data_IF_537418829743
#
_entry.id   IF_537418829743
#
_cell.length_a   1.000
_cell.length_b   1.000
_cell.length_c   1.000
_cell.angle_alpha   90.00
_cell.angle_beta   90.00
_cell.angle_gamma   90.00
#
_symmetry.space_group_name_H-M   'P 1'
#
loop_
_entity.id
_entity.type
_entity.pdbx_description
1 polymer ?
#
# COMPACT_ATOMS: atom_id res chain seq x y z
N UNK A 1 1.92 10.40 -25.53
CA UNK A 1 0.71 9.29 -25.93
C UNK A 1 0.76 7.62 -24.94
N UNK A 2 -0.07 7.64 -24.72
CA UNK A 2 -0.41 6.18 -23.28
C UNK A 2 -0.23 4.71 -24.34
N UNK A 3 0.67 4.35 -23.84
CA UNK A 3 1.02 2.88 -23.80
C UNK A 3 0.06 1.85 -23.62
N UNK A 4 -0.61 1.28 -24.61
CA UNK A 4 -1.95 0.23 -24.50
C UNK A 4 -1.53 -1.18 -23.89
N UNK A 5 -0.30 -1.53 -24.41
CA UNK A 5 0.67 -2.75 -24.09
C UNK A 5 1.03 -2.45 -22.29
N UNK A 6 1.23 -1.36 -22.30
CA UNK A 6 2.42 -0.78 -20.44
C UNK A 6 0.98 -1.19 -19.84
N UNK A 7 -0.39 -0.69 -20.57
CA UNK A 7 -1.49 -0.35 -19.46
C UNK A 7 -1.94 -1.34 -18.87
N UNK A 8 -1.92 -2.47 -19.70
CA UNK A 8 -2.65 -3.70 -19.59
C UNK A 8 -1.59 -4.84 -18.99
N UNK A 9 -0.80 -4.80 -19.10
CA UNK A 9 0.68 -5.07 -18.43
C UNK A 9 0.17 -4.85 -16.69
N UNK A 10 -0.06 -3.36 -16.35
CA UNK A 10 -0.26 -3.03 -15.67
C UNK A 10 -1.24 -2.92 -14.61
N UNK A 11 -2.17 -3.43 -15.25
CA UNK A 11 -3.61 -3.64 -14.88
C UNK A 11 -3.71 -5.41 -14.33
N UNK A 12 -3.01 -6.14 -15.55
CA UNK A 12 -2.62 -7.50 -14.83
C UNK A 12 -1.81 -7.00 -13.58
N UNK A 13 -0.45 -7.00 -13.18
CA UNK A 13 0.11 -6.32 -12.48
C UNK A 13 -0.77 -6.36 -11.08
N UNK A 14 -1.67 -5.59 -11.31
CA UNK A 14 -2.45 -4.69 -10.18
C UNK A 14 -3.54 -6.06 -9.79
N UNK A 15 -4.25 -6.97 -10.88
CA UNK A 15 -5.22 -7.64 -10.44
C UNK A 15 -4.24 -9.24 -9.25
N UNK A 16 -3.11 -9.50 -9.72
CA UNK A 16 -2.01 -10.01 -9.57
C UNK A 16 -1.81 -9.91 -8.02
N UNK A 17 -1.67 -8.63 -7.51
CA UNK A 17 -0.80 -8.26 -6.14
C UNK A 17 -2.50 -7.57 -5.54
N UNK A 18 -3.87 -7.49 -6.23
CA UNK A 18 -4.94 -7.97 -5.22
C UNK A 18 -5.26 -9.47 -5.15
N UNK A 19 -4.97 -10.51 -6.09
CA UNK A 19 -5.16 -11.44 -5.17
C UNK A 19 -4.28 -12.15 -4.13
N UNK A 20 -3.17 -10.91 -3.87
CA UNK A 20 -1.99 -11.39 -2.67
C UNK A 20 -2.68 -11.12 -0.90
N UNK A 21 -3.94 -10.21 -1.47
CA UNK A 21 -4.69 -10.05 -0.08
C UNK A 21 -5.73 -11.22 0.22
N UNK A 22 -6.20 -11.98 -0.78
CA UNK A 22 -6.65 -13.46 -0.99
C UNK A 22 -5.45 -14.55 0.10
N UNK A 23 -4.53 -14.44 -0.46
CA UNK A 23 -3.40 -15.16 -0.01
C UNK A 23 -3.12 -15.51 1.08
N UNK A 24 -2.34 -13.86 1.53
CA UNK A 24 -2.68 -13.60 2.87
C UNK A 24 -3.32 -13.87 3.98
N UNK A 25 -4.81 -13.57 3.54
CA UNK A 25 -5.97 -14.01 4.49
C UNK A 25 -6.09 -15.37 4.54
N UNK A 26 -5.78 -16.67 3.45
CA UNK A 26 -5.54 -17.53 3.56
C UNK A 26 -4.42 -18.25 4.56
N UNK A 27 -3.20 -17.57 4.16
CA UNK A 27 -2.09 -17.82 4.99
C UNK A 27 -2.38 -17.92 6.79
N UNK A 28 -2.73 -16.40 6.99
CA UNK A 28 -2.97 -15.83 8.14
C UNK A 28 -3.91 -17.36 8.78
N UNK A 29 -5.04 -17.34 8.25
CA UNK A 29 -6.02 -18.15 8.94
C UNK A 29 -5.57 -19.46 8.94
N UNK A 30 -4.62 -19.99 8.15
CA UNK A 30 -4.19 -21.04 8.28
C UNK A 30 -2.99 -21.37 9.45
N UNK A 31 -2.34 -20.13 10.21
CA UNK A 31 -1.35 -20.26 11.09
C UNK A 31 -2.52 -19.87 12.67
N UNK A 32 -3.50 -19.50 12.48
CA UNK A 32 -4.22 -19.12 13.71
C UNK A 32 -4.96 -20.34 13.96
N UNK A 33 -5.39 -20.14 15.37
CA UNK A 33 -6.40 -21.25 15.92
C UNK A 33 -8.45 -20.78 14.60
N UNK A 34 -8.77 -22.20 14.56
CA UNK A 34 -10.11 -21.87 13.65
C UNK A 34 -11.09 -20.96 14.22
N UNK A 35 -11.00 -21.06 15.61
CA UNK A 35 -12.44 -20.29 16.14
C UNK A 35 -11.85 -18.48 15.91
N UNK A 36 -10.65 -18.59 15.26
CA UNK A 36 -10.34 -17.05 15.03
C UNK A 36 -10.31 -16.24 13.39
N UNK A 37 -10.90 -17.58 12.36
CA UNK A 37 -10.91 -17.98 11.44
C UNK A 37 -11.32 -16.35 10.96
N UNK A 38 -12.66 -15.85 10.95
CA UNK A 38 -13.75 -15.35 10.42
C UNK A 38 -12.84 -13.68 11.02
N UNK A 39 -12.51 -14.13 12.22
CA UNK A 39 -12.35 -12.55 12.78
C UNK A 39 -10.51 -11.99 11.45
N UNK A 40 -9.86 -13.04 11.28
CA UNK A 40 -9.06 -12.67 10.37
C UNK A 40 -9.13 -12.47 8.89
N UNK A 41 -10.05 -13.31 8.53
CA UNK A 41 -10.58 -12.96 6.93
C UNK A 41 -11.42 -11.82 6.94
N UNK A 42 -12.11 -11.22 7.96
CA UNK A 42 -12.68 -10.02 8.11
C UNK A 42 -11.64 -8.66 8.15
N UNK A 43 -10.74 -9.12 9.26
CA UNK A 43 -9.57 -8.02 9.00
C UNK A 43 -9.08 -7.76 7.86
N UNK A 44 -8.64 -8.56 6.81
CA UNK A 44 -8.09 -8.73 5.85
C UNK A 44 -8.70 -7.76 4.97
N UNK A 45 -9.93 -8.24 4.68
CA UNK A 45 -10.78 -7.62 4.02
C UNK A 45 -11.28 -5.84 4.24
N UNK A 46 -11.00 -5.78 5.38
CA UNK A 46 -10.83 -3.84 5.85
C UNK A 46 -9.94 -3.45 5.54
N UNK A 47 -8.65 -4.24 5.57
CA UNK A 47 -7.12 -3.68 5.03
C UNK A 47 -7.63 -2.89 3.62
N UNK A 48 -8.32 -3.97 2.68
CA UNK A 48 -8.66 -2.98 1.38
C UNK A 48 -9.59 -2.11 1.36
N UNK A 49 -10.73 -2.63 2.23
CA UNK A 49 -11.90 -1.54 2.47
C UNK A 49 -11.63 -0.14 3.24
N UNK A 50 -10.75 -0.12 3.92
CA UNK A 50 -10.43 0.92 4.90
C UNK A 50 -9.35 1.30 4.20
N UNK A 51 -8.04 0.96 3.30
CA UNK A 51 -7.11 1.36 2.97
C UNK A 51 -7.15 1.88 1.80
N UNK A 52 -7.98 1.38 0.63
CA UNK A 52 -8.52 2.10 -0.56
C UNK A 52 -8.76 3.65 -0.40
N UNK A 53 -9.87 4.10 0.41
CA UNK A 53 -10.23 5.77 0.56
C UNK A 53 -9.33 6.13 1.23
N UNK A 54 -8.72 5.51 2.33
CA UNK A 54 -7.78 6.43 2.96
C UNK A 54 -6.72 7.17 2.13
N UNK A 55 -6.28 5.77 1.28
CA UNK A 55 -4.97 6.08 0.97
C UNK A 55 -5.43 6.94 -0.56
N UNK A 56 -6.52 7.38 -1.07
CA UNK A 56 -6.86 7.92 -1.89
C UNK A 56 -7.19 9.71 -1.61
N UNK A 57 -7.43 9.48 -0.24
CA UNK A 57 -7.97 10.52 0.50
C UNK A 57 -6.85 12.02 0.33
N UNK A 58 -5.69 11.04 0.65
CA UNK A 58 -3.63 11.35 1.70
C UNK A 58 -3.16 10.82 1.03
N UNK A 59 -2.90 9.62 1.26
CA UNK A 59 -1.62 8.61 1.39
C UNK A 59 -1.33 8.90 -0.07
N UNK A 60 -1.69 9.02 -1.57
CA UNK A 60 -1.47 9.15 -2.78
C UNK A 60 -0.55 10.38 -2.91
N UNK A 61 -1.56 11.27 -2.25
CA UNK A 61 -0.43 12.83 -2.52
C UNK A 61 0.75 13.11 -1.57
N UNK A 62 0.43 12.25 -0.66
CA UNK A 62 1.79 11.96 0.55
C UNK A 62 3.24 11.55 -0.56
N UNK A 63 2.52 10.32 -1.29
CA UNK A 63 3.47 9.29 -1.95
C UNK A 63 3.92 10.00 -3.01
N UNK A 64 3.44 10.64 -3.44
CA UNK A 64 3.71 11.24 -5.11
C UNK A 64 3.52 12.63 -5.50
N UNK A 65 2.90 13.44 -4.48
CA UNK A 65 2.29 14.73 -4.60
C UNK A 65 3.28 15.35 -5.15
N UNK A 66 4.60 15.33 -4.66
CA UNK A 66 5.71 16.29 -5.13
C UNK A 66 7.04 15.30 -5.21
N UNK A 67 8.22 16.36 -4.90
CA UNK A 67 9.62 15.57 -4.69
C UNK A 67 10.36 16.18 -3.69
N UNK A 68 9.71 16.49 -2.39
CA UNK A 68 10.37 16.64 -1.28
C UNK A 68 11.60 15.64 -0.51
N UNK A 69 12.36 15.63 0.17
CA UNK A 69 12.98 14.78 0.12
C UNK A 69 12.17 13.78 1.33
N UNK A 70 11.66 13.95 2.18
CA UNK A 70 10.63 13.62 3.17
C UNK A 70 9.48 12.88 2.81
N UNK A 71 8.36 13.56 2.08
CA UNK A 71 7.25 14.02 1.64
C UNK A 71 6.49 14.25 0.36
N UNK A 72 6.09 13.89 -0.35
CA UNK A 72 5.80 14.05 -1.95
C UNK A 72 5.40 15.33 -1.97
N UNK A 73 4.05 15.63 -1.06
CA UNK A 73 3.13 16.55 -0.78
C UNK A 73 1.37 16.25 -0.11
N UNK A 74 0.80 17.53 0.23
CA UNK A 74 -0.37 17.75 0.07
C UNK A 74 -1.57 17.48 -0.55
N UNK A 75 -1.70 16.90 -1.45
CA UNK A 75 -2.71 16.70 -2.33
C UNK A 75 -3.73 15.75 -1.82
N UNK A 76 -4.73 16.14 -0.97
CA UNK A 76 -5.96 15.56 -0.90
C UNK A 76 -6.98 15.22 -1.80
N UNK A 77 -7.26 14.07 -2.44
CA UNK A 77 -8.29 13.58 -3.36
C UNK A 77 -7.58 13.37 -5.05
N UNK A 78 -6.15 13.38 -4.62
CA UNK A 78 -5.62 12.99 -6.04
C UNK A 78 -6.39 14.60 -7.26
N UNK A 79 -6.14 15.76 -6.58
CA UNK A 79 -6.15 16.59 -7.58
C UNK A 79 -5.54 17.33 -8.32
N UNK A 80 -3.84 16.94 -7.92
CA UNK A 80 -2.83 17.94 -8.51
C UNK A 80 -2.45 17.55 -10.01
N UNK A 81 -1.24 17.97 -9.97
CA UNK A 81 -0.47 17.40 -11.86
C UNK A 81 0.41 16.52 -11.03
N UNK A 82 0.30 15.37 -11.83
CA UNK A 82 1.26 14.32 -11.31
C UNK A 82 2.09 14.57 -12.76
N UNK A 83 2.25 15.18 -13.46
CA UNK A 83 2.77 15.08 -14.79
C UNK A 83 4.88 14.60 -14.93
N UNK A 84 5.10 14.69 -13.59
CA UNK A 84 6.43 14.91 -13.02
C UNK A 84 7.20 13.30 -13.06
N UNK A 85 5.66 12.49 -12.70
CA UNK A 85 5.82 11.10 -12.80
C UNK A 85 6.42 10.77 -14.02
N UNK A 86 6.07 10.69 -15.21
CA UNK A 86 6.88 10.49 -16.52
C UNK A 86 5.71 9.46 -17.11
N UNK A 87 4.98 9.21 -16.82
CA UNK A 87 3.64 8.28 -16.67
C UNK A 87 3.61 7.96 -18.44
N UNK A 88 3.72 6.52 -18.59
CA UNK A 88 2.90 6.64 -20.12
C UNK A 88 2.08 5.68 -20.57
N UNK A 89 1.46 5.52 -19.04
CA UNK A 89 0.47 4.73 -18.64
C UNK A 89 -0.64 5.80 -18.17
N UNK A 90 -2.48 5.61 -18.03
CA UNK A 90 -3.11 6.70 -17.54
C UNK A 90 -2.29 6.51 -16.15
N UNK A 91 -2.81 8.08 -15.65
CA UNK A 91 -2.74 8.04 -14.28
C UNK A 91 -3.73 6.90 -13.12
N UNK A 92 -4.90 6.89 -13.53
CA UNK A 92 -5.46 6.06 -12.24
C UNK A 92 -5.40 4.52 -12.63
N UNK A 93 -4.60 4.28 -13.86
CA UNK A 93 -3.92 3.08 -13.88
C UNK A 93 -2.94 2.68 -12.74
N UNK A 94 -2.01 3.41 -12.61
CA UNK A 94 -0.68 4.06 -11.62
C UNK A 94 -1.61 3.94 -10.60
N UNK A 95 -2.66 4.65 -10.15
CA UNK A 95 -3.17 4.78 -8.78
C UNK A 95 -3.82 3.17 -8.18
N UNK A 96 -4.67 2.81 -8.86
CA UNK A 96 -5.29 1.41 -8.76
C UNK A 96 -4.32 0.33 -8.24
N UNK A 97 -2.70 0.67 -9.23
CA UNK A 97 -1.58 -0.89 -9.39
C UNK A 97 -1.14 0.12 -7.64
N UNK A 98 -1.06 1.16 -7.25
CA UNK A 98 -0.27 1.36 -6.33
C UNK A 98 -1.57 1.08 -4.79
N UNK A 99 -2.62 1.37 -4.96
CA UNK A 99 -3.89 0.94 -4.05
C UNK A 99 -3.33 -0.04 -3.56
N UNK A 100 -3.27 -1.38 -4.32
CA UNK A 100 -3.32 -2.44 -3.88
C UNK A 100 -1.96 -3.20 -3.25
N UNK A 101 -0.89 -2.66 -3.93
CA UNK A 101 0.32 -2.43 -2.79
C UNK A 101 -0.06 -1.31 -1.31
N UNK A 102 -0.47 -0.80 -1.41
CA UNK A 102 -1.00 -0.19 0.04
C UNK A 102 -1.81 -1.14 1.22
N UNK A 103 -2.72 -1.75 0.17
CA UNK A 103 -3.48 -2.70 1.11
C UNK A 103 -2.70 -3.90 1.53
N UNK A 104 -2.08 -4.37 0.61
CA UNK A 104 -1.07 -5.66 0.46
C UNK A 104 0.05 -5.36 2.11
N UNK A 105 0.39 -4.11 2.23
CA UNK A 105 1.33 -3.48 3.18
C UNK A 105 0.64 -3.54 4.59
N UNK A 106 -0.56 -3.01 4.91
CA UNK A 106 -1.57 -3.08 6.04
C UNK A 106 -2.28 -4.93 6.43
N UNK A 107 -1.75 -5.47 4.95
CA UNK A 107 -2.57 -6.74 5.03
C UNK A 107 -1.51 -7.18 5.89
N UNK A 108 -0.56 -7.43 5.78
CA UNK A 108 0.85 -8.18 6.39
C UNK A 108 1.30 -7.84 7.97
N UNK A 109 1.31 -6.30 7.93
CA UNK A 109 0.98 -6.25 9.35
C UNK A 109 -0.11 -6.76 10.30
N UNK A 110 -0.69 -7.27 9.92
CA UNK A 110 -2.29 -7.89 10.02
C UNK A 110 -1.73 -9.08 11.06
N UNK A 111 -0.88 -10.07 10.45
CA UNK A 111 -0.15 -11.38 11.10
C UNK A 111 0.48 -11.16 12.21
N UNK A 112 0.76 -9.99 12.68
CA UNK A 112 2.06 -9.78 13.06
C UNK A 112 0.79 -9.39 14.81
N UNK A 113 -0.15 -8.72 14.61
CA UNK A 113 -1.70 -8.37 15.01
C UNK A 113 -2.24 -9.59 15.25
N UNK A 114 -2.31 -10.71 14.89
CA UNK A 114 -3.14 -11.90 15.17
C UNK A 114 -3.66 -12.50 16.26
N UNK A 115 -4.29 -12.44 16.66
CA UNK A 115 -5.04 -13.19 18.06
C UNK A 115 -4.54 -12.21 19.44
N UNK A 116 -4.05 -10.85 19.14
CA UNK A 116 -3.36 -10.10 20.18
C UNK A 116 -4.12 -8.58 20.36
N UNK A 117 -4.98 -8.44 19.04
CA UNK A 117 -5.90 -6.99 18.77
C UNK A 117 -6.87 -6.84 18.53
N UNK A 118 -8.16 -6.27 19.55
CA UNK A 118 -9.36 -6.10 19.38
C UNK A 118 -9.62 -5.53 17.45
N UNK A 119 -10.47 -5.66 17.23
CA UNK A 119 -10.64 -5.42 15.58
C UNK A 119 -11.07 -4.30 15.84
N UNK A 120 -11.48 -3.33 16.59
CA UNK A 120 -12.00 -1.83 15.91
C UNK A 120 -10.17 -0.90 16.27
N UNK A 121 -9.59 -1.40 17.33
CA UNK A 121 -8.12 -0.86 17.07
C UNK A 121 -7.25 -1.31 15.58
N UNK A 122 -7.63 -2.46 15.21
CA UNK A 122 -7.14 -2.46 13.84
C UNK A 122 -7.37 -2.03 12.80
N UNK A 123 -8.71 -1.67 13.19
CA UNK A 123 -9.34 -0.56 11.42
C UNK A 123 -8.66 0.66 11.80
N UNK A 124 -8.31 1.51 12.94
CA UNK A 124 -7.49 2.39 13.40
C UNK A 124 -6.17 2.37 12.69
N UNK A 125 -5.80 1.24 13.17
CA UNK A 125 -4.29 0.87 12.76
C UNK A 125 -3.69 0.86 11.31
N UNK A 126 -4.94 0.25 10.40
CA UNK A 126 -5.02 -0.18 9.31
C UNK A 126 -5.05 1.25 8.30
N UNK A 127 -6.08 1.92 8.92
CA UNK A 127 -5.92 3.73 8.10
C UNK A 127 -4.98 4.51 8.53
N UNK A 128 -4.37 4.19 9.80
CA UNK A 128 -2.96 5.00 10.36
C UNK A 128 -1.79 4.45 8.93
N UNK A 129 -2.12 3.45 8.77
CA UNK A 129 -1.11 2.53 7.65
C UNK A 129 -0.86 3.41 6.64
N UNK A 130 -2.14 3.09 5.94
CA UNK A 130 -2.92 3.63 4.89
C UNK A 130 -2.83 4.92 4.25
N UNK A 131 -2.98 5.80 5.26
CA UNK A 131 -2.68 7.14 5.31
C UNK A 131 -1.40 8.09 5.46
N UNK A 132 -0.74 7.13 6.26
CA UNK A 132 0.82 8.18 7.04
C UNK A 132 2.03 7.35 6.70
N UNK A 133 1.96 5.77 7.13
CA UNK A 133 3.02 5.34 7.41
C UNK A 133 3.47 4.94 6.14
N UNK A 134 2.76 3.88 5.51
CA UNK A 134 3.11 3.27 3.74
C UNK A 134 3.28 4.67 2.64
N UNK A 135 2.30 5.39 2.94
CA UNK A 135 3.04 6.54 2.17
C UNK A 135 4.12 7.69 2.10
N UNK A 136 4.49 7.21 3.41
CA UNK A 136 6.04 8.11 3.70
C UNK A 136 6.79 7.39 3.44
N UNK A 137 7.11 5.77 3.93
CA UNK A 137 8.12 5.10 3.52
C UNK A 137 8.14 4.53 2.09
N UNK A 138 7.22 4.48 1.47
CA UNK A 138 6.61 4.47 -0.14
C UNK A 138 7.50 5.34 -1.09
N UNK A 139 7.38 7.38 0.01
CA UNK A 139 8.04 8.05 -0.99
C UNK A 139 9.56 8.28 -1.09
N UNK A 140 10.08 7.78 0.37
CA UNK A 140 11.54 7.77 0.26
C UNK A 140 12.10 6.79 -0.86
N UNK A 141 11.77 5.68 -1.52
CA UNK A 141 11.66 4.90 -1.98
C UNK A 141 11.85 4.61 -3.56
N UNK A 142 10.11 5.18 -3.64
CA UNK A 142 9.56 5.71 -5.22
C UNK A 142 9.49 6.65 -5.51
N UNK A 143 8.89 7.77 -4.60
CA UNK A 143 8.43 8.79 -4.89
C UNK A 143 9.17 9.91 -4.99
N UNK A 144 10.64 9.83 -5.37
CA UNK A 144 11.31 10.92 -5.36
C UNK A 144 12.48 11.38 -3.85
N UNK A 145 12.05 10.28 -2.89
CA UNK A 145 12.62 10.96 -1.60
C UNK A 145 13.88 10.64 -0.98
N UNK A 146 14.66 10.75 -0.16
CA UNK A 146 16.01 10.68 -0.23
C UNK A 146 16.91 9.20 -0.01
N UNK A 147 15.76 8.23 0.19
CA UNK A 147 16.50 6.97 -0.17
C UNK A 147 16.70 6.82 -1.70
N UNK A 148 16.20 6.66 -2.78
CA UNK A 148 15.90 6.90 -3.90
C UNK A 148 17.12 8.15 -4.81
N UNK A 149 17.33 9.41 -3.97
CA UNK A 149 18.22 10.04 -4.39
C UNK A 149 19.80 9.51 -3.93
N UNK A 150 19.61 8.85 -2.95
CA UNK A 150 21.41 7.80 -2.56
C UNK A 150 21.11 6.93 -3.10
N UNK A 151 20.54 6.30 -4.49
CA UNK A 151 20.91 5.69 -5.16
C UNK A 151 19.51 4.29 -4.85
N UNK A 152 19.10 4.07 -3.40
CA UNK A 152 18.26 3.23 -3.23
C UNK A 152 17.39 2.47 -4.37
N UNK A 153 17.17 1.36 -4.73
CA UNK A 153 16.45 0.84 -5.49
C UNK A 153 15.71 -0.12 -5.17
N UNK A 154 14.37 -0.18 -5.08
CA UNK A 154 13.08 -1.28 -4.76
C UNK A 154 12.17 -1.29 -5.85
N UNK A 155 12.43 -2.66 -6.99
CA UNK A 155 11.81 -3.25 -7.64
C UNK A 155 10.15 -3.27 -7.54
N UNK A 156 9.96 -4.13 -6.60
CA UNK A 156 8.79 -4.81 -6.25
C UNK A 156 8.13 -4.75 -4.87
N UNK A 157 9.28 -3.83 -3.82
CA UNK A 157 8.38 -3.54 -2.89
C UNK A 157 9.19 -4.15 -1.75
N UNK A 158 10.09 -5.07 -1.55
CA UNK A 158 11.18 -5.67 -0.42
C UNK A 158 10.91 -5.16 0.41
N UNK A 159 11.40 -3.48 0.27
CA UNK A 159 11.48 -2.89 1.67
C UNK A 159 10.32 -1.85 1.69
N UNK A 160 9.41 -1.66 0.34
CA UNK A 160 8.42 -0.49 0.99
C UNK A 160 7.29 -1.27 1.86
N UNK A 161 7.14 -2.60 0.66
CA UNK A 161 6.02 -3.30 1.37
C UNK A 161 5.90 -4.46 2.69
N UNK A 162 7.32 -4.89 2.60
CA UNK A 162 7.38 -6.37 3.22
C UNK A 162 7.95 -5.87 4.62
N UNK A 163 9.18 -5.19 4.34
CA UNK A 163 9.83 -4.47 5.61
C UNK A 163 9.03 -3.50 6.58
N UNK A 164 8.44 -3.10 6.03
CA UNK A 164 7.52 -1.60 6.82
C UNK A 164 6.80 -2.44 8.04
N UNK A 165 6.53 -3.64 7.83
CA UNK A 165 5.56 -4.38 9.40
C UNK A 165 7.14 -5.23 9.53
N UNK A 166 7.38 -5.51 9.60
CA UNK A 166 9.00 -6.16 9.83
C UNK A 166 9.44 -5.51 11.48
N UNK A 167 9.40 -3.93 11.26
CA UNK A 167 10.26 -2.68 12.29
C UNK A 167 9.15 -2.82 13.16
N UNK A 168 7.58 -3.06 13.24
CA UNK A 168 6.86 -3.34 14.11
C UNK A 168 6.73 -4.51 14.87
N UNK A 169 6.92 -5.84 14.37
CA UNK A 169 7.49 -7.15 14.88
C UNK A 169 8.90 -7.19 15.75
N UNK A 170 9.57 -6.58 16.00
CA UNK A 170 10.47 -6.43 16.89
C UNK A 170 10.43 -5.63 18.42
#
# INVERSE_FOLDING_TARGET
MFSSINTCWTLVGAFLVYFMQAGFALCEAGFTRAKNTGNILMKNMMDFCIGTPCYWLIGFGLMFGGTGALIGGFDPFIQGDYSHLGLDIPLWVYIVFQTVFCATAATIVSGSMAERTNFKAYCVYSAAISLVVYPICGHWMWGGGWLQSMGFHDFAGSAAVHNLPLIHIS
#
